data_IF_705397384008
#
_entry.id   IF_705397384008
#
_cell.length_a   1.000
_cell.length_b   1.000
_cell.length_c   1.000
_cell.angle_alpha   90.00
_cell.angle_beta   90.00
_cell.angle_gamma   90.00
#
_symmetry.space_group_name_H-M   'P 1'
#
loop_
_entity.id
_entity.type
_entity.pdbx_description
1 polymer ?
#
# COMPACT_ATOMS: atom_id res chain seq x y z
N UNK A 1 -7.66 10.66 -17.37
CA UNK A 1 -6.15 10.35 -17.78
C UNK A 1 -5.80 8.93 -16.51
N UNK A 2 -5.47 8.12 -17.33
CA UNK A 2 -4.96 7.01 -16.52
C UNK A 2 -3.61 6.53 -15.99
N UNK A 3 -2.84 6.90 -15.05
CA UNK A 3 -1.23 6.93 -14.70
C UNK A 3 -1.48 5.19 -13.94
N UNK A 4 -0.77 4.45 -14.08
CA UNK A 4 -0.03 3.34 -13.99
C UNK A 4 1.27 3.37 -12.75
N UNK A 5 1.31 2.57 -12.32
CA UNK A 5 2.44 2.34 -11.62
C UNK A 5 2.54 0.64 -11.61
N UNK A 6 3.48 0.07 -11.88
CA UNK A 6 4.07 -1.38 -12.06
C UNK A 6 5.32 -1.36 -11.49
N UNK A 7 5.35 -2.74 -10.24
CA UNK A 7 6.12 -2.69 -9.70
C UNK A 7 6.29 -4.71 -9.21
N UNK A 8 6.74 -5.28 -10.16
CA UNK A 8 6.78 -6.60 -10.29
C UNK A 8 5.56 -6.69 -10.96
N UNK A 9 4.61 -7.45 -10.02
CA UNK A 9 3.17 -8.36 -9.89
C UNK A 9 2.51 -7.38 -9.27
N UNK A 10 2.80 -6.61 -8.33
CA UNK A 10 2.01 -5.48 -7.83
C UNK A 10 1.91 -4.22 -9.10
N UNK A 11 0.33 -4.07 -10.10
CA UNK A 11 0.15 -2.93 -10.21
C UNK A 11 -1.20 -1.97 -9.98
N UNK A 12 -0.82 -0.95 -9.81
CA UNK A 12 -1.93 0.31 -9.33
C UNK A 12 -1.93 1.03 -10.22
N UNK A 13 -3.44 1.26 -10.47
CA UNK A 13 -3.97 2.00 -11.42
C UNK A 13 -4.90 3.35 -10.71
N UNK A 14 -5.19 4.39 -11.75
CA UNK A 14 -5.87 5.33 -11.00
C UNK A 14 -6.45 5.90 -12.47
N UNK A 15 -7.99 5.67 -11.92
CA UNK A 15 -9.00 5.79 -12.96
C UNK A 15 -9.79 6.61 -12.50
N UNK A 16 -10.51 7.75 -13.79
CA UNK A 16 -10.96 8.73 -14.19
C UNK A 16 -12.51 8.30 -14.63
N UNK A 17 -13.08 8.75 -13.98
CA UNK A 17 -14.80 8.53 -14.40
C UNK A 17 -15.02 7.37 -14.45
N UNK A 18 -15.17 6.87 -13.19
CA UNK A 18 -15.08 5.25 -13.10
C UNK A 18 -16.10 4.18 -13.69
N UNK A 19 -17.26 5.10 -13.89
CA UNK A 19 -18.37 4.15 -14.57
C UNK A 19 -18.51 3.95 -15.88
N UNK A 20 -17.47 5.07 -16.64
CA UNK A 20 -16.71 4.62 -17.90
C UNK A 20 -15.66 4.26 -18.41
N UNK A 21 -14.74 4.24 -17.29
CA UNK A 21 -13.28 3.93 -17.73
C UNK A 21 -13.02 2.54 -16.55
N UNK A 22 -13.94 2.24 -16.04
CA UNK A 22 -13.95 1.02 -15.02
C UNK A 22 -14.23 -0.26 -15.99
N UNK A 23 -15.63 -0.13 -16.76
CA UNK A 23 -15.81 -1.50 -17.59
C UNK A 23 -14.92 -1.57 -18.95
N UNK A 24 -14.15 -0.35 -19.39
CA UNK A 24 -13.00 -0.24 -20.31
C UNK A 24 -11.84 -0.86 -19.96
N UNK A 25 -11.28 -0.83 -18.91
CA UNK A 25 -10.50 -1.63 -18.48
C UNK A 25 -10.53 -2.67 -18.06
N UNK A 26 -11.61 -3.16 -17.50
CA UNK A 26 -12.18 -4.80 -17.54
C UNK A 26 -12.15 -5.37 -18.52
N UNK A 27 -12.60 -5.36 -19.62
CA UNK A 27 -12.26 -5.66 -21.23
C UNK A 27 -10.80 -6.05 -21.67
N UNK A 28 -10.23 -4.63 -21.38
CA UNK A 28 -8.79 -4.86 -21.80
C UNK A 28 -7.66 -6.13 -20.98
N UNK A 29 -8.66 -5.93 -19.47
CA UNK A 29 -7.57 -7.14 -19.19
C UNK A 29 -8.04 -8.37 -19.37
N UNK A 30 -9.21 -8.65 -19.84
CA UNK A 30 -9.90 -9.90 -20.43
C UNK A 30 -9.52 -10.20 -21.55
N UNK A 31 -8.61 -9.52 -22.28
CA UNK A 31 -8.61 -9.51 -23.91
C UNK A 31 -6.52 -9.54 -23.19
N UNK A 32 -6.47 -9.12 -22.08
CA UNK A 32 -4.99 -9.36 -21.65
C UNK A 32 -4.69 -10.94 -21.47
N UNK A 33 -5.70 -11.20 -20.71
CA UNK A 33 -5.80 -12.73 -19.61
C UNK A 33 -5.64 -14.00 -21.02
N UNK A 34 -6.43 -13.34 -21.98
CA UNK A 34 -6.78 -13.98 -23.48
C UNK A 34 -5.42 -14.37 -24.26
N UNK A 35 -4.46 -13.24 -24.39
CA UNK A 35 -3.03 -13.14 -24.63
C UNK A 35 -1.99 -13.65 -24.11
N UNK A 36 -2.05 -13.33 -23.06
CA UNK A 36 -0.71 -13.81 -22.11
C UNK A 36 -1.20 -14.89 -21.43
N UNK A 37 -2.20 -15.40 -20.95
CA UNK A 37 -2.56 -16.54 -19.83
C UNK A 37 -2.42 -15.82 -18.60
N UNK A 38 -2.14 -14.91 -18.20
CA UNK A 38 -2.64 -14.50 -16.83
C UNK A 38 -3.27 -14.04 -16.57
N UNK A 39 -4.16 -14.65 -15.60
CA UNK A 39 -5.77 -13.88 -14.74
C UNK A 39 -5.32 -13.17 -14.06
N UNK A 40 -6.05 -11.78 -14.02
CA UNK A 40 -6.26 -11.10 -12.73
C UNK A 40 -6.74 -11.96 -11.01
N UNK A 41 -6.21 -11.72 -10.05
CA UNK A 41 -7.11 -12.26 -8.86
C UNK A 41 -7.93 -11.32 -8.39
N UNK A 42 -8.94 -11.37 -8.56
CA UNK A 42 -9.91 -10.25 -8.06
C UNK A 42 -10.06 -10.66 -6.57
N UNK A 43 -9.56 -12.04 -5.62
CA UNK A 43 -10.07 -11.80 -4.52
C UNK A 43 -9.01 -10.82 -3.56
N UNK A 44 -7.78 -10.75 -4.40
CA UNK A 44 -6.29 -10.11 -3.87
C UNK A 44 -6.37 -8.51 -4.28
N UNK A 45 -7.67 -8.13 -5.01
CA UNK A 45 -7.73 -6.75 -5.82
C UNK A 45 -8.45 -6.32 -4.49
N UNK A 46 -7.40 -4.71 -4.40
CA UNK A 46 -8.12 -3.70 -3.31
C UNK A 46 -8.54 -2.66 -4.38
N UNK A 47 -9.59 -2.13 -3.53
CA UNK A 47 -9.60 -0.52 -4.54
C UNK A 47 -10.13 0.51 -3.61
N UNK A 48 -9.88 1.59 -3.58
CA UNK A 48 -9.76 2.80 -2.88
C UNK A 48 -10.57 3.57 -3.65
N UNK A 49 -11.59 4.23 -2.93
CA UNK A 49 -12.76 5.16 -3.76
C UNK A 49 -12.43 6.49 -3.05
N UNK A 50 -12.23 7.92 -4.19
CA UNK A 50 -12.46 9.29 -3.45
C UNK A 50 -13.72 9.88 -4.51
N UNK A 51 -14.20 10.36 -3.69
CA UNK A 51 -15.44 11.27 -4.64
C UNK A 51 -16.59 10.41 -5.12
N UNK A 52 -16.67 8.96 -5.03
CA UNK A 52 -16.67 7.97 -5.85
C UNK A 52 -17.77 6.89 -5.01
N UNK A 53 -19.02 6.60 -5.56
CA UNK A 53 -19.33 5.72 -4.94
C UNK A 53 -20.48 4.98 -5.93
N UNK A 54 -20.05 3.73 -6.35
CA UNK A 54 -20.48 2.67 -7.15
C UNK A 54 -22.18 2.74 -7.34
N UNK A 55 -22.57 2.63 -8.29
CA UNK A 55 -23.89 1.82 -8.35
C UNK A 55 -23.98 0.46 -7.93
N UNK A 56 -25.18 0.19 -7.77
CA UNK A 56 -25.58 -1.42 -7.28
C UNK A 56 -24.93 -2.29 -8.50
N UNK A 57 -25.61 -1.92 -9.87
CA UNK A 57 -25.37 -2.78 -10.68
C UNK A 57 -23.63 -2.56 -11.01
N UNK A 58 -23.07 -1.86 -10.49
CA UNK A 58 -21.15 -1.91 -10.65
C UNK A 58 -20.71 -2.61 -9.79
N UNK A 59 -21.30 -2.80 -8.43
CA UNK A 59 -20.97 -3.44 -7.31
C UNK A 59 -20.83 -4.53 -7.62
N UNK A 60 -22.35 -5.30 -8.26
CA UNK A 60 -22.55 -6.71 -8.57
C UNK A 60 -21.57 -7.39 -9.56
N UNK A 61 -21.60 -6.28 -10.43
CA UNK A 61 -20.54 -6.99 -11.77
C UNK A 61 -19.18 -7.31 -11.14
N UNK A 62 -18.56 -6.40 -10.43
CA UNK A 62 -17.10 -6.91 -10.06
C UNK A 62 -17.03 -7.48 -8.50
N UNK A 63 -17.36 -8.48 -7.98
CA UNK A 63 -16.96 -9.00 -6.67
C UNK A 63 -15.70 -8.47 -6.03
N UNK A 64 -15.42 -7.34 -5.67
CA UNK A 64 -14.44 -6.84 -5.08
C UNK A 64 -15.58 -5.64 -4.05
N UNK A 65 -14.36 -5.35 -3.22
CA UNK A 65 -14.37 -4.75 -1.67
C UNK A 65 -14.41 -2.86 -2.15
N UNK A 66 -15.70 -2.44 -2.18
CA UNK A 66 -15.29 -1.03 -2.65
C UNK A 66 -15.39 -0.24 -1.59
N UNK A 67 -15.84 -0.41 -0.54
CA UNK A 67 -16.38 0.11 0.90
C UNK A 67 -15.01 0.03 1.76
N UNK A 68 -14.03 -0.17 1.03
CA UNK A 68 -12.45 -0.27 1.73
C UNK A 68 -11.88 1.06 2.56
N UNK A 69 -11.18 1.10 3.20
CA UNK A 69 -10.93 2.47 4.38
C UNK A 69 -9.46 2.74 3.59
N UNK A 70 -8.65 1.57 3.56
CA UNK A 70 -7.72 2.17 2.95
C UNK A 70 -6.93 0.45 2.56
N UNK A 71 -5.57 0.78 1.81
CA UNK A 71 -5.13 -0.40 0.26
C UNK A 71 -3.70 -0.54 0.87
N UNK A 72 -3.43 -1.75 0.97
CA UNK A 72 -1.83 -2.02 1.03
C UNK A 72 -0.95 -1.79 -0.47
N UNK A 73 -0.33 -1.17 -1.17
CA UNK A 73 0.89 -1.46 -2.06
C UNK A 73 2.12 -1.05 -1.49
N UNK A 74 3.25 -1.87 -2.12
CA UNK A 74 4.45 -2.03 -1.62
C UNK A 74 5.11 -1.79 -0.12
N UNK A 75 4.02 -2.51 1.01
CA UNK A 75 3.91 -2.46 2.29
C UNK A 75 3.65 -0.82 2.61
N UNK A 76 3.15 -0.30 1.97
CA UNK A 76 2.62 1.40 2.73
C UNK A 76 1.15 1.22 2.35
N UNK A 77 0.62 1.69 3.69
CA UNK A 77 -0.77 1.93 3.71
C UNK A 77 -1.44 3.43 2.66
N UNK A 78 -2.59 3.13 1.71
CA UNK A 78 -2.88 3.68 0.93
C UNK A 78 -4.20 4.35 1.74
N UNK A 79 -4.42 5.24 3.14
CA UNK A 79 -5.71 5.48 3.46
C UNK A 79 -6.73 6.56 2.64
N UNK A 80 -7.80 5.71 2.89
CA UNK A 80 -8.68 7.08 2.43
C UNK A 80 -8.81 8.59 2.72
N UNK A 81 -8.76 8.61 3.73
CA UNK A 81 -8.32 9.99 4.74
C UNK A 81 -7.53 10.06 4.69
N UNK A 82 -6.34 11.31 3.73
CA UNK A 82 -5.17 11.09 3.30
C UNK A 82 -4.19 11.93 5.00
N UNK A 83 -5.05 12.39 5.67
CA UNK A 83 -4.99 13.35 6.77
C UNK A 83 -3.85 12.05 7.87
N UNK A 84 -4.79 10.99 7.67
CA UNK A 84 -4.01 9.64 8.25
C UNK A 84 -3.45 9.15 7.90
N UNK A 85 -2.44 8.89 6.41
CA UNK A 85 -1.48 8.41 5.88
C UNK A 85 -0.05 8.47 6.73
N UNK A 86 0.39 9.74 7.42
CA UNK A 86 1.86 10.16 7.99
C UNK A 86 1.17 8.80 9.70
N UNK A 87 0.34 9.05 9.94
CA UNK A 87 -0.28 8.23 11.24
C UNK A 87 -0.44 6.21 11.04
N UNK A 88 -1.09 6.35 9.87
CA UNK A 88 -1.03 4.93 9.85
C UNK A 88 0.63 4.34 9.60
N UNK A 89 1.50 5.14 8.55
CA UNK A 89 2.28 4.57 7.83
C UNK A 89 3.88 5.23 8.93
N UNK A 90 4.37 6.24 8.85
CA UNK A 90 5.70 6.84 9.81
C UNK A 90 5.30 6.50 10.79
N UNK A 91 4.29 6.71 11.63
CA UNK A 91 4.49 6.65 13.55
C UNK A 91 4.94 5.11 13.47
N UNK A 92 4.12 3.99 13.04
CA UNK A 92 4.65 2.76 13.46
C UNK A 92 5.48 2.28 13.12
N UNK A 93 6.60 3.28 11.61
CA UNK A 93 8.08 2.59 11.27
C UNK A 93 9.08 3.24 12.39
N UNK A 94 8.50 4.33 12.40
CA UNK A 94 9.29 5.13 13.71
C UNK A 94 9.38 4.45 15.09
N UNK A 95 8.61 4.11 15.60
CA UNK A 95 8.56 3.40 17.06
C UNK A 95 9.57 1.70 16.56
N UNK A 96 8.92 1.25 15.60
CA UNK A 96 9.91 -0.04 15.07
C UNK A 96 11.00 0.21 14.99
N UNK A 97 12.03 1.31 13.88
CA UNK A 97 13.21 1.55 13.77
C UNK A 97 13.69 1.83 15.60
N UNK A 98 12.85 2.46 16.54
CA UNK A 98 13.62 3.01 18.01
C UNK A 98 13.84 1.89 18.57
N UNK A 99 12.91 0.56 17.97
CA UNK A 99 13.13 -0.52 18.94
C UNK A 99 14.14 -1.11 18.40
N UNK A 100 14.34 -1.14 17.04
CA UNK A 100 15.56 -2.37 16.44
C UNK A 100 16.90 -1.66 16.77
N UNK A 101 17.02 -0.55 16.77
CA UNK A 101 18.16 0.36 17.57
C UNK A 101 18.26 -0.14 19.34
N UNK A 102 17.82 0.35 20.11
CA UNK A 102 17.25 0.28 21.52
C UNK A 102 17.93 -1.67 21.26
N UNK A 103 17.46 -2.69 20.78
CA UNK A 103 17.69 -4.19 20.57
C UNK A 103 18.97 -4.28 20.32
N UNK A 104 19.22 -3.79 19.15
CA UNK A 104 20.61 -4.01 18.50
C UNK A 104 21.66 -3.40 19.91
N UNK A 105 21.45 -2.37 19.97
CA UNK A 105 22.45 -1.42 21.15
C UNK A 105 22.54 -2.21 22.83
N UNK A 106 21.75 -2.91 23.07
CA UNK A 106 21.80 -3.52 24.29
C UNK A 106 22.17 -5.18 23.66
N UNK A 107 21.78 -5.58 22.19
CA UNK A 107 22.76 -6.66 22.23
C UNK A 107 23.93 -6.61 22.22
N UNK A 108 24.57 -5.06 21.57
CA UNK A 108 26.21 -5.16 21.54
C UNK A 108 26.64 -4.76 23.14
N UNK A 109 26.10 -4.38 23.80
CA UNK A 109 26.66 -3.98 25.20
C UNK A 109 26.95 -5.59 25.49
N UNK A 110 25.54 -6.62 25.67
CA UNK A 110 25.81 -7.58 26.29
C UNK A 110 27.01 -9.16 25.20
N UNK A 111 26.96 -8.83 24.47
CA UNK A 111 28.22 -9.69 24.26
C UNK A 111 29.75 -9.00 24.17
N UNK A 112 29.86 -8.03 24.42
CA UNK A 112 31.16 -7.60 24.96
C UNK A 112 31.49 -6.71 26.43
N UNK A 113 31.92 -7.66 27.64
CA UNK A 113 31.53 -6.86 28.89
C UNK A 113 32.69 -5.25 28.95
N UNK A 114 33.27 -4.68 28.02
CA UNK A 114 34.19 -3.73 28.36
C UNK A 114 33.93 -2.91 27.15
N UNK A 115 32.76 -1.55 27.79
CA UNK A 115 32.51 -0.15 26.83
C UNK A 115 32.83 0.98 27.87
N UNK A 116 33.55 2.41 27.93
CA UNK A 116 33.19 3.42 28.06
C UNK A 116 32.77 4.62 26.78
N UNK A 117 31.26 4.99 27.03
CA UNK A 117 30.97 6.12 26.02
C UNK A 117 31.37 7.19 26.71
N UNK A 118 32.22 8.16 26.22
CA UNK A 118 32.15 9.41 26.29
C UNK A 118 31.27 10.42 25.73
N UNK A 119 30.61 11.13 25.92
CA UNK A 119 29.65 12.42 24.83
C UNK A 119 30.12 13.53 25.79
N UNK A 120 30.91 14.46 24.70
CA UNK A 120 31.77 15.49 24.90
C UNK A 120 30.83 16.63 23.84
N UNK A 121 29.97 17.37 25.17
CA UNK A 121 29.36 18.70 24.63
C UNK A 121 30.18 19.64 24.28
N UNK A 122 30.25 20.56 23.39
CA UNK A 122 31.32 21.53 22.95
C UNK A 122 31.42 22.56 24.06
N UNK A 123 32.80 22.73 24.20
CA UNK A 123 33.14 23.92 25.74
C UNK A 123 32.16 25.09 25.62
#
# INVERSE_FOLDING_TARGET
MQNIALFADDVLIYVSNPDTSLPALMSEFKVFEQKSGYKINVQKTQVLTFNYNPADNIKNLYEIDWDQKAIKYLGVKLTKDLTQLKMANYDPLMSKIKEEIERNINMTFHIHPKYVAFWVKNL
#
